data_IF_760397094902
#
_entry.id   IF_760397094902
#
_cell.length_a   1.000
_cell.length_b   1.000
_cell.length_c   1.000
_cell.angle_alpha   90.00
_cell.angle_beta   90.00
_cell.angle_gamma   90.00
#
_symmetry.space_group_name_H-M   'P 1'
#
loop_
_entity.id
_entity.type
_entity.pdbx_description
1 polymer ?
#
# COMPACT_ATOMS: atom_id res chain seq x y z
N UNK A 1 51.97 -69.70 49.08
CA UNK A 1 50.20 -70.15 49.67
C UNK A 1 49.36 -69.90 48.37
N UNK A 2 48.62 -70.56 47.77
CA UNK A 2 48.14 -70.50 46.75
C UNK A 2 46.70 -70.07 46.10
N UNK A 3 46.73 -69.24 44.96
CA UNK A 3 46.14 -68.55 44.18
C UNK A 3 45.05 -69.48 43.70
N UNK A 4 43.91 -69.52 43.88
CA UNK A 4 42.57 -70.26 42.76
C UNK A 4 42.05 -69.57 41.77
N UNK A 5 42.71 -69.92 40.33
CA UNK A 5 42.51 -69.48 39.11
C UNK A 5 40.71 -69.65 39.04
N UNK A 6 40.20 -68.41 37.79
CA UNK A 6 38.69 -68.12 37.46
C UNK A 6 38.60 -68.05 36.60
N UNK A 7 37.96 -68.87 35.96
CA UNK A 7 37.58 -69.42 34.45
C UNK A 7 36.71 -68.22 33.44
N UNK A 8 37.44 -68.41 32.02
CA UNK A 8 36.88 -66.74 31.47
C UNK A 8 35.78 -67.32 30.67
N UNK A 9 34.59 -68.15 31.51
CA UNK A 9 33.22 -68.56 30.48
C UNK A 9 32.09 -67.86 31.26
N UNK A 10 32.07 -66.74 31.70
CA UNK A 10 30.11 -66.28 31.89
C UNK A 10 30.58 -64.35 31.64
N UNK A 11 30.99 -63.88 30.61
CA UNK A 11 30.74 -62.97 30.36
C UNK A 11 29.98 -62.70 28.96
N UNK A 12 29.18 -63.38 28.41
CA UNK A 12 28.22 -62.72 27.45
C UNK A 12 26.75 -62.65 27.92
N UNK A 13 26.02 -61.84 27.53
CA UNK A 13 24.91 -60.89 27.90
C UNK A 13 24.51 -60.27 29.12
N UNK A 14 24.73 -59.03 28.39
CA UNK A 14 24.07 -57.41 29.00
C UNK A 14 25.00 -56.62 28.02
N UNK A 15 24.01 -56.56 26.76
CA UNK A 15 24.30 -55.55 25.99
C UNK A 15 22.41 -54.63 25.79
N UNK A 16 22.69 -53.75 27.13
CA UNK A 16 22.04 -53.18 27.10
C UNK A 16 21.98 -52.13 25.72
N UNK A 17 21.22 -52.11 24.85
CA UNK A 17 20.79 -51.29 23.52
C UNK A 17 20.36 -49.77 23.97
N UNK A 18 21.16 -49.34 24.66
CA UNK A 18 21.28 -47.67 24.92
C UNK A 18 21.02 -47.00 23.29
N UNK A 19 19.82 -46.82 23.02
CA UNK A 19 18.99 -46.63 21.71
C UNK A 19 19.36 -44.89 22.01
N UNK A 20 20.48 -44.56 21.23
CA UNK A 20 20.56 -42.69 21.17
C UNK A 20 19.32 -42.31 20.26
N UNK A 21 18.23 -41.94 20.66
CA UNK A 21 16.85 -41.31 19.49
C UNK A 21 17.81 -40.03 19.17
N UNK A 22 18.41 -39.85 17.93
CA UNK A 22 18.74 -38.52 17.61
C UNK A 22 17.19 -38.07 16.86
N UNK A 23 16.63 -36.90 18.20
CA UNK A 23 15.65 -36.46 17.63
C UNK A 23 16.09 -35.14 16.67
N UNK A 24 16.39 -35.37 15.13
CA UNK A 24 16.54 -34.75 14.09
C UNK A 24 15.58 -33.33 14.36
N UNK A 25 15.78 -32.68 14.95
CA UNK A 25 14.89 -31.40 14.61
C UNK A 25 15.23 -30.74 13.64
N UNK A 26 14.51 -31.19 12.26
CA UNK A 26 14.44 -30.58 11.08
C UNK A 26 13.69 -29.40 11.50
N UNK A 27 14.42 -27.84 11.75
CA UNK A 27 13.50 -26.90 11.31
C UNK A 27 13.58 -26.59 9.90
N UNK A 28 11.92 -26.59 10.17
CA UNK A 28 11.56 -26.61 8.58
C UNK A 28 11.92 -25.18 8.40
N UNK A 29 12.73 -24.76 7.40
CA UNK A 29 12.92 -23.46 7.04
C UNK A 29 11.68 -23.57 6.26
N UNK A 30 10.62 -22.66 6.42
CA UNK A 30 9.56 -22.22 5.57
C UNK A 30 10.12 -21.84 4.42
N UNK A 31 10.10 -22.36 3.46
CA UNK A 31 10.74 -21.64 1.85
C UNK A 31 9.81 -20.39 2.09
N UNK A 32 10.91 -19.49 2.28
CA UNK A 32 10.75 -17.86 1.97
C UNK A 32 9.83 -17.60 0.89
N UNK A 33 8.47 -17.03 1.06
CA UNK A 33 8.28 -16.95 -0.43
C UNK A 33 8.22 -15.61 -0.86
N UNK A 34 8.52 -15.69 -1.63
CA UNK A 34 9.36 -14.62 -2.77
C UNK A 34 8.56 -14.64 -4.21
N UNK A 35 8.84 -13.52 -4.66
CA UNK A 35 8.72 -12.98 -6.27
C UNK A 35 9.85 -13.09 -6.79
N UNK A 36 10.03 -14.06 -7.75
CA UNK A 36 11.12 -13.95 -8.98
C UNK A 36 10.65 -12.16 -9.27
N UNK A 37 12.22 -11.82 -9.77
CA UNK A 37 12.40 -11.03 -10.27
C UNK A 37 12.12 -11.09 -12.08
N UNK A 38 11.69 -12.18 -12.50
CA UNK A 38 11.24 -12.62 -13.67
C UNK A 38 9.59 -12.51 -13.44
N UNK A 39 8.97 -12.80 -12.48
CA UNK A 39 7.52 -12.74 -12.06
C UNK A 39 6.78 -11.72 -13.07
N UNK A 40 5.91 -12.34 -13.75
CA UNK A 40 4.63 -11.78 -14.39
C UNK A 40 3.62 -11.57 -13.84
N UNK A 41 3.46 -9.95 -14.34
CA UNK A 41 1.99 -9.88 -13.03
C UNK A 41 0.79 -9.67 -14.23
N UNK A 42 -0.63 -10.26 -13.52
CA UNK A 42 -1.70 -10.36 -14.36
C UNK A 42 -2.49 -9.02 -15.00
N UNK A 43 -2.81 -8.91 -16.36
CA UNK A 43 -3.42 -8.06 -16.71
C UNK A 43 -4.97 -7.71 -16.93
N UNK A 44 -5.40 -7.80 -15.68
CA UNK A 44 -7.34 -7.86 -15.86
C UNK A 44 -7.56 -7.07 -16.69
N UNK A 45 -9.17 -6.97 -16.65
CA UNK A 45 -10.11 -6.73 -18.25
C UNK A 45 -9.99 -5.13 -17.95
N UNK A 46 -9.69 -4.25 -19.18
CA UNK A 46 -10.48 -3.26 -18.97
C UNK A 46 -11.67 -2.75 -18.54
N UNK A 47 -11.40 -1.72 -17.44
CA UNK A 47 -12.64 -0.97 -16.92
C UNK A 47 -13.98 -0.45 -18.37
N UNK A 48 -15.07 -0.73 -17.98
CA UNK A 48 -15.85 -0.22 -19.37
C UNK A 48 -16.09 1.19 -19.38
N UNK A 49 -15.42 2.27 -18.75
CA UNK A 49 -14.84 3.23 -19.03
C UNK A 49 -14.34 3.32 -20.08
N UNK A 50 -13.13 2.78 -19.59
CA UNK A 50 -11.88 2.71 -20.50
C UNK A 50 -11.97 2.68 -21.96
N UNK A 51 -12.53 1.32 -22.43
CA UNK A 51 -13.14 0.50 -23.62
C UNK A 51 -14.06 1.78 -24.63
N UNK A 52 -14.93 2.63 -23.68
CA UNK A 52 -15.93 3.33 -24.03
C UNK A 52 -15.13 4.23 -24.35
N UNK A 53 -14.34 5.15 -23.26
CA UNK A 53 -12.81 6.13 -23.96
C UNK A 53 -12.84 6.02 -25.29
N UNK A 54 -11.44 4.78 -25.09
CA UNK A 54 -11.03 4.22 -26.41
C UNK A 54 -11.84 4.27 -27.70
N UNK A 55 -13.13 3.97 -27.70
CA UNK A 55 -13.83 4.04 -28.69
C UNK A 55 -14.79 4.95 -29.54
N UNK A 56 -14.40 6.06 -28.25
CA UNK A 56 -14.72 7.43 -28.65
C UNK A 56 -13.99 8.45 -29.04
N UNK A 57 -12.87 8.07 -28.78
CA UNK A 57 -11.57 8.66 -29.34
C UNK A 57 -11.48 8.21 -30.75
N UNK A 58 -12.09 7.10 -31.29
CA UNK A 58 -11.22 6.34 -32.71
C UNK A 58 -12.58 6.78 -33.69
N UNK A 59 -13.61 7.11 -33.48
CA UNK A 59 -14.16 7.88 -33.40
C UNK A 59 -14.53 9.08 -33.80
N UNK A 60 -13.74 10.07 -32.73
CA UNK A 60 -13.04 11.59 -33.32
C UNK A 60 -12.10 11.72 -33.96
N UNK A 61 -11.41 10.37 -34.30
CA UNK A 61 -10.33 10.43 -35.10
C UNK A 61 -8.73 10.55 -33.81
N UNK A 62 -9.29 10.76 -32.86
CA UNK A 62 -8.00 10.89 -32.10
C UNK A 62 -7.81 9.78 -31.46
N UNK A 63 -6.74 9.22 -32.59
CA UNK A 63 -6.05 7.53 -32.80
C UNK A 63 -4.77 7.46 -31.91
N UNK A 64 -4.39 8.99 -31.84
CA UNK A 64 -3.67 8.91 -30.40
C UNK A 64 -3.63 8.79 -29.47
N UNK A 65 -4.28 8.99 -28.65
CA UNK A 65 -5.42 9.24 -27.46
C UNK A 65 -5.76 7.56 -27.09
N UNK A 66 -6.67 7.22 -28.26
CA UNK A 66 -7.14 5.74 -27.89
C UNK A 66 -5.88 4.84 -28.34
N UNK A 67 -5.24 5.48 -28.54
CA UNK A 67 -3.88 4.20 -28.45
C UNK A 67 -3.45 4.36 -26.86
N UNK A 68 -3.04 5.29 -26.49
CA UNK A 68 -2.64 5.67 -25.20
C UNK A 68 -3.79 4.97 -24.12
N UNK A 69 -4.96 4.88 -24.12
CA UNK A 69 -5.68 4.40 -23.12
C UNK A 69 -5.77 2.93 -23.29
N UNK A 70 -5.63 2.05 -24.73
CA UNK A 70 -5.35 1.28 -25.15
C UNK A 70 -4.20 0.36 -24.83
N UNK A 71 -2.68 1.13 -24.80
CA UNK A 71 -1.93 0.98 -23.73
C UNK A 71 -1.45 0.67 -22.63
N UNK A 72 -2.51 1.98 -21.80
CA UNK A 72 -2.44 1.86 -20.28
C UNK A 72 -3.32 0.57 -19.70
N UNK A 73 -3.90 0.26 -20.32
CA UNK A 73 -4.72 -0.93 -20.18
C UNK A 73 -4.28 -2.43 -20.38
N UNK A 74 -3.03 -2.07 -20.95
CA UNK A 74 -2.40 -3.41 -21.41
C UNK A 74 -1.26 -4.00 -20.47
N UNK A 75 -1.21 -2.69 -19.34
CA UNK A 75 -0.23 -2.95 -18.27
C UNK A 75 -0.67 -3.94 -17.31
N UNK A 76 -0.29 -4.40 -16.51
CA UNK A 76 -0.61 -5.13 -15.37
C UNK A 76 -1.22 -4.07 -14.07
N UNK A 77 -2.42 -4.54 -13.51
CA UNK A 77 -2.79 -3.63 -12.81
C UNK A 77 -3.79 -4.57 -11.52
N UNK A 78 -3.70 -4.20 -9.99
CA UNK A 78 -4.40 -4.76 -9.29
C UNK A 78 -5.21 -4.70 -9.44
N UNK A 79 -6.05 -5.99 -9.17
CA UNK A 79 -8.16 -6.47 -8.76
C UNK A 79 -8.01 -5.77 -7.44
N UNK A 80 -9.48 -5.04 -7.17
CA UNK A 80 -9.75 -4.40 -6.18
C UNK A 80 -11.27 -5.08 -5.89
N UNK A 81 -11.14 -5.41 -4.24
CA UNK A 81 -12.37 -6.42 -3.68
C UNK A 81 -12.58 -5.29 -2.90
N UNK A 82 -13.57 -4.55 -3.05
CA UNK A 82 -14.23 -3.82 -2.12
C UNK A 82 -15.53 -4.06 -1.47
N UNK A 83 -16.28 -5.13 -2.03
CA UNK A 83 -17.50 -5.70 -0.99
C UNK A 83 -17.81 -6.50 -1.39
N UNK A 84 -19.22 -7.01 -1.49
CA UNK A 84 -19.94 -8.16 -1.62
C UNK A 84 -19.83 -9.31 -0.41
N UNK A 85 -20.66 -10.18 -0.70
CA UNK A 85 -21.12 -11.49 0.56
C UNK A 85 -19.84 -12.29 -0.03
N UNK A 86 -19.70 -13.24 1.18
CA UNK A 86 -18.89 -14.28 1.18
C UNK A 86 -18.57 -15.09 -0.47
N UNK A 87 -19.79 -15.41 -0.74
CA UNK A 87 -19.76 -16.14 -2.22
C UNK A 87 -19.39 -15.55 -3.33
N UNK A 88 -20.10 -14.12 -3.28
CA UNK A 88 -19.47 -13.22 -4.51
C UNK A 88 -17.63 -12.56 -4.62
N UNK A 89 -17.41 -12.93 -3.75
CA UNK A 89 -15.77 -12.49 -3.17
C UNK A 89 -15.12 -14.05 -3.74
N UNK A 90 -15.15 -14.71 -3.15
CA UNK A 90 -15.10 -16.35 -3.64
C UNK A 90 -14.89 -16.63 -4.99
N UNK A 91 -16.04 -16.27 -5.77
CA UNK A 91 -16.24 -16.25 -6.74
C UNK A 91 -15.30 -15.17 -7.87
N UNK A 92 -15.25 -14.34 -7.33
CA UNK A 92 -14.66 -13.16 -8.39
C UNK A 92 -13.14 -13.67 -8.04
N UNK A 93 -12.49 -14.22 -6.88
CA UNK A 93 -11.20 -14.43 -6.61
C UNK A 93 -10.80 -15.44 -7.12
N UNK A 94 -11.78 -16.40 -7.58
CA UNK A 94 -11.69 -18.21 -7.88
C UNK A 94 -11.51 -17.31 -9.62
N UNK A 95 -11.96 -16.66 -10.43
CA UNK A 95 -12.21 -16.33 -11.54
C UNK A 95 -11.02 -15.61 -12.16
N UNK A 96 -10.45 -14.78 -10.67
CA UNK A 96 -8.96 -14.24 -11.31
C UNK A 96 -8.02 -14.62 -11.50
N UNK A 97 -7.96 -15.61 -9.87
CA UNK A 97 -6.85 -16.62 -10.10
C UNK A 97 -6.51 -17.53 -11.25
N UNK A 98 -7.81 -18.07 -11.95
CA UNK A 98 -8.05 -18.73 -12.77
C UNK A 98 -7.69 -17.88 -13.78
N UNK A 99 -8.10 -16.91 -14.57
CA UNK A 99 -7.56 -15.94 -15.75
C UNK A 99 -5.81 -15.60 -15.82
N UNK A 100 -5.23 -15.29 -14.41
CA UNK A 100 -4.19 -15.02 -14.35
C UNK A 100 -2.99 -16.33 -14.50
N UNK A 101 -3.56 -17.71 -14.09
CA UNK A 101 -2.71 -18.86 -14.38
C UNK A 101 -2.77 -19.08 -16.05
N UNK A 102 -3.78 -19.00 -16.71
CA UNK A 102 -3.68 -18.77 -18.15
C UNK A 102 -3.12 -18.57 -18.64
N UNK A 103 -2.26 -17.34 -18.48
CA UNK A 103 -1.50 -15.99 -18.83
C UNK A 103 -0.14 -16.49 -17.83
N UNK A 104 0.19 -17.05 -17.26
CA UNK A 104 0.80 -18.01 -16.29
C UNK A 104 1.53 -16.31 -15.54
N UNK A 105 0.45 -16.04 -14.91
CA UNK A 105 0.89 -14.44 -14.52
C UNK A 105 0.79 -14.20 -13.04
N UNK A 106 1.01 -13.71 -11.63
CA UNK A 106 0.42 -13.16 -10.52
C UNK A 106 -0.43 -12.44 -10.38
N UNK A 107 -1.59 -12.43 -10.00
CA UNK A 107 -2.47 -11.47 -10.00
C UNK A 107 -2.02 -10.77 -8.43
N UNK A 108 -2.31 -9.26 -8.64
CA UNK A 108 -1.99 -8.57 -7.26
C UNK A 108 -3.73 -7.93 -7.15
N UNK A 109 -3.95 -8.52 -5.30
CA UNK A 109 -5.43 -7.89 -5.15
C UNK A 109 -5.35 -7.24 -4.09
N UNK A 110 -6.35 -6.20 -4.21
CA UNK A 110 -6.34 -5.16 -3.13
C UNK A 110 -7.62 -5.51 -2.44
N UNK A 111 -7.35 -6.20 -1.14
CA UNK A 111 -8.62 -5.98 -0.17
C UNK A 111 -8.56 -4.81 0.07
N UNK A 112 -9.92 -4.07 0.19
CA UNK A 112 -10.44 -2.61 0.61
C UNK A 112 -11.70 -2.87 1.13
N UNK A 113 -12.61 -3.47 2.03
CA UNK A 113 -13.65 -3.56 2.97
C UNK A 113 -13.20 -3.86 4.85
N UNK A 114 -12.36 -3.08 5.20
CA UNK A 114 -12.62 -3.29 6.74
C UNK A 114 -13.40 -2.17 7.74
N UNK A 115 -14.26 -2.02 8.02
CA UNK A 115 -15.55 -1.63 9.11
C UNK A 115 -14.60 -0.41 9.22
N UNK A 116 -15.52 0.97 8.53
CA UNK A 116 -15.13 2.29 8.75
C UNK A 116 -13.90 2.71 8.07
N UNK A 117 -13.59 1.97 6.86
CA UNK A 117 -12.92 2.35 5.96
C UNK A 117 -12.98 4.52 5.44
N UNK A 118 -11.76 4.35 5.37
CA UNK A 118 -11.65 5.99 4.39
C UNK A 118 -11.93 6.76 5.43
N UNK A 119 -12.21 6.67 6.90
CA UNK A 119 -13.13 7.38 7.50
C UNK A 119 -14.19 8.25 7.37
N UNK A 120 -14.84 7.36 6.30
CA UNK A 120 -15.97 7.77 5.78
C UNK A 120 -15.96 9.12 4.99
N UNK A 121 -14.32 9.20 4.66
CA UNK A 121 -14.66 10.06 3.56
C UNK A 121 -15.40 9.63 2.20
N UNK A 122 -14.43 9.83 1.09
CA UNK A 122 -15.09 9.65 -0.69
C UNK A 122 -15.45 8.36 -0.71
N UNK A 123 -14.30 7.17 -0.62
CA UNK A 123 -14.16 5.79 -0.21
C UNK A 123 -14.56 5.23 0.71
N UNK A 124 -15.96 5.70 1.65
CA UNK A 124 -15.98 5.34 2.89
C UNK A 124 -17.13 3.81 2.60
N UNK A 125 -16.99 3.01 3.22
CA UNK A 125 -17.84 1.60 3.47
C UNK A 125 -17.29 0.74 4.29
N UNK A 126 -17.08 -0.69 3.54
CA UNK A 126 -16.47 -1.92 4.06
C UNK A 126 -17.46 -2.47 4.63
N UNK A 127 -17.30 -3.48 5.31
CA UNK A 127 -18.35 -4.48 5.61
C UNK A 127 -18.95 -4.14 7.43
N UNK A 128 -19.72 -4.37 7.55
CA UNK A 128 -20.87 -3.90 8.32
C UNK A 128 -20.19 -3.86 10.22
N UNK A 129 -19.49 -4.89 10.26
CA UNK A 129 -18.78 -5.05 11.91
C UNK A 129 -17.70 -6.30 11.23
N UNK A 130 -17.12 -6.53 12.44
CA UNK A 130 -15.92 -7.68 12.53
C UNK A 130 -15.92 -8.64 12.11
N UNK A 131 -17.25 -9.47 12.59
CA UNK A 131 -17.77 -11.02 11.61
C UNK A 131 -17.94 -10.93 10.34
N UNK A 132 -18.30 -9.86 10.11
CA UNK A 132 -18.82 -9.50 8.25
C UNK A 132 -17.35 -9.65 8.04
N UNK A 133 -16.61 -8.74 8.39
CA UNK A 133 -15.48 -8.84 7.90
C UNK A 133 -14.37 -10.02 7.57
N UNK A 134 -14.26 -11.08 8.77
CA UNK A 134 -13.47 -11.93 9.00
C UNK A 134 -14.37 -13.18 8.12
N UNK A 135 -15.32 -13.09 7.87
CA UNK A 135 -16.31 -14.07 7.28
C UNK A 135 -16.11 -14.14 5.32
N UNK A 136 -15.61 -12.81 5.58
CA UNK A 136 -15.17 -12.31 4.29
C UNK A 136 -13.89 -12.29 3.44
N UNK A 137 -13.21 -12.22 4.47
CA UNK A 137 -11.60 -12.70 4.43
C UNK A 137 -11.70 -14.11 4.27
N UNK A 138 -12.16 -14.82 5.33
CA UNK A 138 -12.08 -16.64 5.04
C UNK A 138 -12.72 -16.96 3.28
N UNK A 139 -13.50 -16.47 3.09
CA UNK A 139 -14.18 -16.76 1.60
C UNK A 139 -13.17 -16.63 1.01
N UNK A 140 -12.41 -15.37 0.93
CA UNK A 140 -11.36 -15.26 -0.05
C UNK A 140 -9.83 -15.73 0.06
N UNK A 141 -9.62 -15.89 1.30
CA UNK A 141 -8.54 -17.16 1.84
C UNK A 141 -8.84 -18.41 1.00
N UNK A 142 -9.91 -19.14 1.29
CA UNK A 142 -10.51 -20.51 0.92
C UNK A 142 -10.36 -20.21 -0.73
N UNK A 143 -10.71 -18.71 -1.30
CA UNK A 143 -10.68 -18.75 -2.66
C UNK A 143 -9.17 -19.29 -3.49
N UNK A 144 -8.02 -18.38 -2.75
CA UNK A 144 -6.69 -18.47 -2.88
C UNK A 144 -6.28 -19.79 -2.35
N UNK A 145 -6.15 -20.42 -1.78
CA UNK A 145 -5.98 -21.87 -1.40
C UNK A 145 -4.29 -21.59 -1.34
N UNK A 146 -3.13 -22.61 -2.51
CA UNK A 146 -2.05 -22.76 -2.79
C UNK A 146 -1.90 -21.75 -3.75
N UNK A 147 -2.54 -21.08 -4.37
CA UNK A 147 -2.04 -20.46 -5.47
C UNK A 147 -0.97 -19.25 -4.97
N UNK A 148 -0.48 -18.79 -6.12
CA UNK A 148 0.74 -17.60 -5.81
C UNK A 148 -0.12 -16.13 -6.07
N UNK A 149 -0.04 -15.22 -4.98
CA UNK A 149 -0.77 -13.93 -5.24
C UNK A 149 -0.31 -13.38 -4.34
N UNK A 150 -0.48 -11.93 -4.70
CA UNK A 150 0.49 -10.89 -3.85
C UNK A 150 -0.83 -10.35 -3.33
N UNK A 151 -1.30 -9.70 -2.13
CA UNK A 151 -2.45 -9.45 -1.46
C UNK A 151 -1.86 -8.09 -0.99
N UNK A 152 -2.65 -7.03 -1.36
CA UNK A 152 -2.53 -5.82 -0.68
C UNK A 152 -3.77 -5.38 0.42
N UNK A 153 -3.47 -5.78 1.70
CA UNK A 153 -4.47 -5.30 2.96
C UNK A 153 -4.84 -4.10 3.14
N UNK A 154 -6.10 -3.75 3.12
CA UNK A 154 -6.58 -2.56 3.36
C UNK A 154 -5.79 -1.31 3.25
N UNK A 155 -5.55 -0.80 2.09
CA UNK A 155 -5.22 0.64 2.19
C UNK A 155 -5.52 1.61 3.17
N UNK A 156 -4.68 2.63 3.59
CA UNK A 156 -5.02 3.49 4.40
C UNK A 156 -5.19 2.82 5.90
N UNK A 157 -5.41 1.90 5.83
CA UNK A 157 -5.98 1.18 7.32
C UNK A 157 -4.82 1.44 8.70
N UNK A 158 -4.33 1.60 8.68
CA UNK A 158 -2.96 1.60 9.66
C UNK A 158 -2.38 3.23 9.32
N UNK A 159 -2.31 3.58 8.04
CA UNK A 159 -2.11 5.02 8.09
C UNK A 159 -2.97 6.04 8.60
N UNK A 160 -4.34 5.44 8.33
CA UNK A 160 -5.30 6.51 9.21
C UNK A 160 -6.68 5.76 10.10
N UNK A 161 -6.06 5.37 11.23
CA UNK A 161 -6.66 4.78 12.34
C UNK A 161 -7.80 5.60 12.68
N UNK A 162 -8.82 4.79 13.18
CA UNK A 162 -10.19 5.43 14.04
C UNK A 162 -9.83 6.56 14.89
N UNK A 163 -8.80 6.03 15.44
CA UNK A 163 -8.19 7.46 16.41
C UNK A 163 -7.64 8.74 15.51
N UNK A 164 -7.13 8.86 14.48
CA UNK A 164 -7.08 9.78 13.16
C UNK A 164 -8.28 10.42 12.88
N UNK A 165 -9.44 9.77 12.48
CA UNK A 165 -10.19 10.26 11.67
C UNK A 165 -11.06 11.41 12.13
N UNK A 166 -11.20 12.05 13.44
CA UNK A 166 -11.54 12.96 14.02
C UNK A 166 -13.43 12.53 14.32
N UNK A 167 -13.31 11.47 14.44
CA UNK A 167 -14.84 10.96 14.69
C UNK A 167 -15.43 11.59 16.08
N UNK A 168 -16.85 12.03 16.50
CA UNK A 168 -17.14 12.26 17.16
C UNK A 168 -17.41 11.50 18.76
N UNK A 169 -17.03 11.40 19.27
CA UNK A 169 -16.72 10.74 20.97
C UNK A 169 -17.77 10.45 21.82
N UNK A 170 -18.74 11.32 21.25
CA UNK A 170 -19.96 10.69 21.93
C UNK A 170 -20.94 9.86 20.89
N UNK A 171 -20.36 9.45 19.76
CA UNK A 171 -21.26 9.00 18.49
C UNK A 171 -20.19 7.39 18.08
N UNK A 172 -18.94 7.50 19.21
CA UNK A 172 -18.40 6.33 18.28
C UNK A 172 -16.85 5.89 19.53
N UNK A 173 -16.98 5.01 20.05
CA UNK A 173 -16.13 4.06 20.77
C UNK A 173 -14.34 4.26 20.33
N UNK A 174 -13.54 5.35 20.37
CA UNK A 174 -12.90 5.26 18.94
C UNK A 174 -11.89 4.53 19.73
N UNK A 175 -11.44 4.77 21.09
CA UNK A 175 -10.64 3.68 21.36
C UNK A 175 -11.07 1.80 20.92
N UNK A 176 -11.72 1.69 21.10
CA UNK A 176 -12.21 0.23 20.88
C UNK A 176 -12.75 0.56 19.51
N UNK A 177 -12.58 1.06 18.51
CA UNK A 177 -12.74 1.20 17.21
C UNK A 177 -11.23 0.63 16.28
N UNK A 178 -9.98 1.70 17.34
CA UNK A 178 -9.23 1.27 16.83
C UNK A 178 -8.43 -0.11 17.17
N UNK A 179 -8.88 -0.38 18.38
CA UNK A 179 -8.19 -2.21 18.92
C UNK A 179 -9.07 -3.06 17.76
N UNK A 180 -10.14 -3.18 17.21
CA UNK A 180 -10.94 -3.86 16.49
C UNK A 180 -10.08 -3.76 15.10
N UNK A 181 -9.69 -2.64 14.66
CA UNK A 181 -8.62 -2.33 13.39
C UNK A 181 -7.49 -3.31 13.73
N UNK A 182 -6.76 -2.93 14.48
CA UNK A 182 -5.38 -3.76 14.45
C UNK A 182 -5.75 -5.22 14.61
N UNK A 183 -7.49 -5.81 15.13
CA UNK A 183 -7.51 -7.39 15.50
C UNK A 183 -8.09 -8.09 13.99
N UNK A 184 -8.25 -6.97 13.53
CA UNK A 184 -8.91 -7.40 11.57
C UNK A 184 -7.93 -7.35 10.74
N UNK A 185 -7.09 -6.58 10.90
CA UNK A 185 -5.68 -6.87 10.22
C UNK A 185 -5.05 -8.15 10.73
N UNK A 186 -4.69 -8.34 11.91
CA UNK A 186 -4.28 -9.41 12.29
C UNK A 186 -4.98 -10.65 12.03
N UNK A 187 -6.23 -10.66 11.91
CA UNK A 187 -6.85 -11.86 11.84
C UNK A 187 -6.73 -12.27 10.46
N UNK A 188 -6.73 -10.88 9.19
CA UNK A 188 -6.57 -11.71 7.93
C UNK A 188 -5.27 -11.35 7.56
N UNK A 189 -4.06 -11.05 8.06
CA UNK A 189 -3.11 -11.79 8.14
C UNK A 189 -2.55 -12.93 8.05
N UNK A 190 -3.52 -13.62 9.31
CA UNK A 190 -3.46 -15.20 9.96
C UNK A 190 -4.23 -15.96 8.96
N UNK A 191 -5.22 -15.44 8.43
CA UNK A 191 -6.23 -16.07 7.31
C UNK A 191 -5.36 -16.76 6.01
N UNK A 192 -4.36 -14.80 5.50
CA UNK A 192 -4.21 -14.88 4.06
C UNK A 192 -2.72 -16.05 3.72
N UNK A 193 -2.18 -15.72 4.96
CA UNK A 193 -0.82 -16.39 4.85
C UNK A 193 -0.87 -17.85 5.58
N UNK A 194 -1.31 -18.53 5.50
CA UNK A 194 -1.93 -19.92 5.45
C UNK A 194 -1.43 -20.52 4.45
N UNK A 195 -1.55 -19.88 3.31
CA UNK A 195 -1.08 -20.08 1.60
C UNK A 195 0.24 -19.78 1.44
N UNK A 196 0.60 -21.17 0.72
CA UNK A 196 2.10 -21.47 0.76
C UNK A 196 2.45 -20.76 -0.02
N UNK A 197 2.10 -19.89 -0.64
CA UNK A 197 2.36 -19.17 -2.32
C UNK A 197 1.81 -17.76 -2.02
N UNK A 198 0.94 -17.55 -0.94
CA UNK A 198 0.27 -16.00 -0.42
C UNK A 198 1.34 -14.76 -0.05
N UNK A 199 1.30 -14.16 -0.86
CA UNK A 199 2.52 -13.05 -0.07
C UNK A 199 1.66 -11.50 0.29
N UNK A 200 1.28 -11.07 1.36
CA UNK A 200 0.78 -10.65 2.34
C UNK A 200 1.78 -9.48 2.91
N UNK A 201 0.83 -7.98 2.01
CA UNK A 201 1.32 -6.58 2.77
C UNK A 201 0.13 -5.91 2.84
N UNK A 202 0.60 -5.19 4.28
CA UNK A 202 -0.01 -4.23 4.80
C UNK A 202 0.41 -2.92 4.88
N UNK A 203 -1.07 -2.18 4.64
CA UNK A 203 -0.78 -0.74 4.70
C UNK A 203 0.33 -0.01 5.99
N UNK A 204 1.33 0.79 4.99
CA UNK A 204 2.79 1.74 5.29
C UNK A 204 2.14 3.34 4.82
N UNK A 205 0.77 3.35 4.56
CA UNK A 205 0.87 5.03 4.03
C UNK A 205 1.13 5.39 2.69
N UNK A 206 2.67 6.37 3.20
CA UNK A 206 3.83 6.72 2.16
C UNK A 206 4.30 7.74 3.11
N UNK A 207 5.39 8.29 1.98
CA UNK A 207 6.24 9.07 2.62
C UNK A 207 6.25 10.55 3.34
N UNK A 208 5.14 11.02 3.02
CA UNK A 208 4.80 12.63 3.50
C UNK A 208 3.38 12.65 4.18
N UNK A 209 3.16 11.35 4.56
CA UNK A 209 1.81 10.87 5.49
C UNK A 209 1.87 10.26 7.19
N UNK A 210 2.70 9.37 7.42
CA UNK A 210 3.26 9.05 8.73
C UNK A 210 4.62 8.86 9.09
N UNK A 211 4.95 9.53 9.95
CA UNK A 211 6.35 9.54 10.95
C UNK A 211 6.87 8.04 10.63
N UNK A 212 7.70 7.48 10.14
CA UNK A 212 8.51 6.46 10.21
C UNK A 212 8.53 5.60 11.66
N UNK A 213 8.37 6.00 12.88
CA UNK A 213 8.46 5.49 14.34
C UNK A 213 6.57 5.43 14.48
N UNK A 214 6.26 6.03 14.24
CA UNK A 214 4.28 6.27 13.87
C UNK A 214 4.36 4.84 13.31
N UNK A 215 4.31 4.83 12.10
CA UNK A 215 4.16 3.53 11.16
C UNK A 215 4.86 2.40 11.74
N UNK A 216 5.73 2.33 11.77
CA UNK A 216 6.56 1.07 12.56
C UNK A 216 6.05 0.25 13.54
N UNK A 217 5.53 1.26 14.46
CA UNK A 217 4.69 1.07 16.01
C UNK A 217 3.49 0.32 15.46
N UNK A 218 2.65 0.93 14.53
CA UNK A 218 1.32 0.39 13.75
C UNK A 218 1.50 -1.00 13.39
N UNK A 219 2.26 -1.27 12.65
CA UNK A 219 2.72 -2.35 11.37
C UNK A 219 3.03 -3.28 13.14
N UNK A 220 3.68 -3.22 13.61
CA UNK A 220 4.08 -4.33 14.72
C UNK A 220 2.86 -4.38 15.22
N UNK A 221 2.07 -3.55 15.76
CA UNK A 221 1.07 -4.21 16.67
C UNK A 221 -0.07 -4.76 15.51
N UNK A 222 -0.67 -4.30 14.40
CA UNK A 222 -1.11 -4.88 13.49
C UNK A 222 -0.50 -6.51 13.32
N UNK A 223 0.60 -6.43 13.74
CA UNK A 223 1.44 -7.86 13.41
C UNK A 223 2.29 -8.07 11.98
N UNK A 224 3.11 -7.31 11.59
CA UNK A 224 3.70 -7.13 10.52
C UNK A 224 4.28 -8.46 10.26
N UNK A 225 5.24 -9.07 11.65
CA UNK A 225 6.34 -10.01 11.48
C UNK A 225 5.56 -11.46 10.77
N UNK A 226 4.64 -11.91 11.23
CA UNK A 226 3.41 -12.63 10.29
C UNK A 226 3.00 -12.42 9.05
N UNK A 227 3.73 -11.27 8.32
CA UNK A 227 3.45 -10.92 7.16
C UNK A 227 4.58 -11.22 6.21
N UNK A 228 3.86 -10.84 5.15
CA UNK A 228 5.19 -10.76 3.86
C UNK A 228 6.07 -9.59 4.11
N UNK A 229 5.30 -8.65 4.06
CA UNK A 229 5.78 -6.97 4.49
C UNK A 229 4.52 -5.84 4.33
N UNK A 230 5.05 -5.03 4.02
CA UNK A 230 4.09 -3.88 4.00
C UNK A 230 4.23 -3.14 2.45
N UNK A 231 3.17 -2.00 2.21
CA UNK A 231 3.60 -1.34 0.68
C UNK A 231 2.90 -0.14 1.34
N UNK A 232 3.18 0.26 0.41
CA UNK A 232 3.15 2.52 0.33
C UNK A 232 2.58 2.97 -0.97
N UNK A 233 2.05 4.00 -0.91
CA UNK A 233 2.11 5.26 -1.84
C UNK A 233 1.02 4.92 -2.64
N UNK A 234 -0.05 3.77 -2.13
CA UNK A 234 -1.22 3.47 -3.16
C UNK A 234 -2.58 4.64 -3.16
N UNK A 235 -2.78 5.23 -4.19
CA UNK A 235 -3.91 5.98 -4.43
C UNK A 235 -3.06 7.09 -4.07
N UNK A 236 -1.43 7.27 -3.81
CA UNK A 236 -0.92 8.71 -3.82
C UNK A 236 0.08 8.94 -5.05
N UNK A 237 1.34 9.97 -4.90
CA UNK A 237 1.79 10.85 -6.02
C UNK A 237 3.08 10.65 -6.00
N UNK A 238 3.57 9.93 -4.91
CA UNK A 238 4.79 10.91 -4.44
C UNK A 238 5.81 10.00 -5.00
N UNK A 239 7.06 10.85 -5.58
CA UNK A 239 8.32 9.75 -6.65
C UNK A 239 8.88 8.91 -5.78
N UNK A 240 9.03 7.43 -6.64
CA UNK A 240 9.96 6.31 -5.92
C UNK A 240 11.19 7.03 -5.39
N UNK A 241 11.96 7.45 -5.46
CA UNK A 241 13.25 8.40 -4.49
C UNK A 241 12.52 8.66 -3.07
N UNK A 242 11.25 9.10 -3.16
CA UNK A 242 10.58 9.08 -1.84
C UNK A 242 10.57 7.72 -0.52
N UNK A 243 9.77 7.35 -1.90
CA UNK A 243 8.99 6.03 -1.77
C UNK A 243 10.20 4.89 -1.02
N UNK A 244 10.79 4.53 -1.88
CA UNK A 244 11.63 3.78 -1.20
C UNK A 244 12.98 3.96 -0.22
N UNK A 245 13.36 5.50 0.04
CA UNK A 245 14.05 5.57 1.10
C UNK A 245 13.16 5.72 2.22
N UNK A 246 12.25 6.13 2.42
CA UNK A 246 11.28 6.22 3.58
C UNK A 246 11.13 4.22 4.13
N UNK A 247 10.66 3.63 2.65
CA UNK A 247 10.24 2.26 3.02
C UNK A 247 11.55 1.44 3.85
N UNK A 248 12.53 1.54 3.23
CA UNK A 248 13.80 1.25 3.60
C UNK A 248 13.79 1.52 5.06
N UNK A 249 13.81 2.97 5.42
CA UNK A 249 13.71 3.70 7.11
C UNK A 249 13.27 3.06 7.86
N UNK A 250 11.43 2.75 7.34
CA UNK A 250 10.34 1.56 8.09
C UNK A 250 10.57 0.44 8.44
N UNK A 251 12.08 -0.19 7.34
CA UNK A 251 12.56 -1.85 7.47
C UNK A 251 13.24 -1.74 8.57
N UNK A 252 14.07 -0.70 8.56
CA UNK A 252 14.79 -0.48 9.31
C UNK A 252 14.52 -0.21 10.86
N UNK A 253 13.54 0.76 10.67
CA UNK A 253 13.26 0.66 12.09
C UNK A 253 12.59 -0.05 12.69
N UNK A 254 11.88 -1.08 12.22
CA UNK A 254 11.26 -2.35 12.24
C UNK A 254 12.02 -3.76 13.05
N UNK A 255 13.08 -3.43 12.48
CA UNK A 255 14.70 -4.22 13.02
C UNK A 255 15.06 -3.94 13.97
N UNK A 256 15.63 -2.27 14.01
CA UNK A 256 15.77 -1.85 15.44
C UNK A 256 14.85 -1.98 16.55
N UNK A 257 13.63 -1.73 16.66
CA UNK A 257 12.90 -1.94 17.79
C UNK A 257 12.86 -3.70 17.93
N UNK A 258 13.47 -4.21 16.77
CA UNK A 258 13.01 -5.78 17.79
C UNK A 258 14.42 -6.35 18.18
N UNK A 259 15.58 -5.52 18.04
CA UNK A 259 17.38 -5.90 18.20
C UNK A 259 16.47 -5.98 20.15
N UNK A 260 17.19 -7.33 20.35
CA UNK A 260 17.83 -7.70 21.87
C UNK A 260 18.73 -7.54 22.42
N UNK A 261 19.63 -6.89 21.30
CA UNK A 261 21.28 -6.89 21.72
C UNK A 261 21.04 -5.64 22.67
N UNK A 262 22.47 -5.16 22.75
CA UNK A 262 22.47 -3.94 23.90
C UNK A 262 21.81 -4.00 24.90
N UNK A 263 21.39 -4.98 25.45
CA UNK A 263 21.28 -4.91 27.11
C UNK A 263 19.21 -4.64 26.59
N UNK A 264 18.87 -5.13 24.99
CA UNK A 264 17.34 -5.16 25.23
C UNK A 264 16.28 -3.46 24.93
N UNK A 265 16.81 -2.39 25.49
CA UNK A 265 16.92 -0.74 25.11
C UNK A 265 15.87 -0.76 24.16
N UNK A 266 16.06 -1.43 23.03
CA UNK A 266 15.81 -1.07 21.89
C UNK A 266 14.35 -1.70 21.84
N UNK A 267 13.91 -2.80 22.29
CA UNK A 267 13.03 -3.64 22.45
C UNK A 267 11.36 -3.28 22.11
N UNK A 268 11.02 -2.69 21.30
CA UNK A 268 9.38 -1.51 20.92
C UNK A 268 9.42 -0.34 21.51
N UNK A 269 11.06 -0.12 21.48
CA UNK A 269 11.72 1.86 21.21
C UNK A 269 11.45 2.21 20.07
N UNK A 270 10.77 2.21 19.11
CA UNK A 270 10.24 2.14 18.04
C UNK A 270 10.44 4.02 17.48
N UNK A 271 10.26 4.92 18.60
CA UNK A 271 9.65 6.18 18.60
C UNK A 271 11.40 6.96 18.80
N UNK A 272 12.18 5.98 19.02
CA UNK A 272 13.52 6.51 18.59
C UNK A 272 14.46 6.80 17.41
N UNK A 273 13.61 5.85 16.17
CA UNK A 273 13.59 5.84 14.67
C UNK A 273 13.97 7.31 14.39
N UNK A 274 15.01 7.49 13.40
CA UNK A 274 14.80 8.85 12.72
C UNK A 274 13.76 8.91 11.23
N UNK A 275 13.36 9.96 11.31
CA UNK A 275 12.22 9.92 9.86
C UNK A 275 12.94 10.87 9.16
N UNK A 276 11.45 10.95 7.69
CA UNK A 276 11.62 12.17 6.82
C UNK A 276 11.77 13.48 7.68
N UNK A 277 11.70 13.30 9.13
CA UNK A 277 11.79 14.81 9.96
C UNK A 277 12.62 15.26 10.24
N UNK A 278 13.65 14.23 10.19
CA UNK A 278 14.70 14.00 11.04
C UNK A 278 16.01 15.25 10.66
N UNK A 279 16.27 16.24 11.46
CA UNK A 279 17.88 17.00 11.96
C UNK A 279 18.07 17.30 12.92
N UNK A 280 19.39 17.26 12.74
CA UNK A 280 20.66 17.69 13.73
C UNK A 280 20.40 19.28 14.24
N UNK A 281 20.27 19.85 12.70
CA UNK A 281 20.33 21.41 12.60
C UNK A 281 19.40 22.00 12.55
N UNK A 282 17.91 21.31 12.77
CA UNK A 282 16.75 21.88 12.84
C UNK A 282 15.55 21.96 12.18
N UNK A 283 15.00 22.68 11.55
CA UNK A 283 13.33 22.43 10.65
C UNK A 283 13.90 21.63 9.25
N UNK A 284 13.03 20.68 9.08
CA UNK A 284 13.14 19.82 7.48
C UNK A 284 11.64 20.54 7.16
N UNK A 285 12.12 20.59 5.25
CA UNK A 285 11.26 20.17 4.42
C UNK A 285 11.42 19.04 3.97
N UNK A 286 10.34 17.68 4.23
CA UNK A 286 10.16 16.66 3.96
C UNK A 286 10.09 16.78 2.55
N UNK A 287 9.61 17.71 1.89
CA UNK A 287 9.44 17.87 0.51
C UNK A 287 11.06 18.42 -0.33
N UNK A 288 12.00 18.06 0.41
CA UNK A 288 13.41 18.77 -0.06
C UNK A 288 14.25 17.02 0.42
N UNK A 289 14.41 16.17 -0.47
CA UNK A 289 14.81 14.95 -0.39
C UNK A 289 16.09 15.31 -0.23
N UNK A 290 17.14 16.09 -0.66
CA UNK A 290 18.40 16.40 -0.18
C UNK A 290 18.76 16.45 1.97
N UNK A 291 17.78 16.83 2.49
CA UNK A 291 17.98 16.58 3.74
C UNK A 291 17.62 15.45 4.38
N UNK A 292 16.92 14.67 3.67
CA UNK A 292 17.23 12.86 3.92
C UNK A 292 18.45 12.12 4.34
N UNK A 293 19.44 12.89 3.81
CA UNK A 293 20.78 12.26 3.54
C UNK A 293 20.89 12.39 5.51
N UNK A 294 20.65 13.40 6.48
CA UNK A 294 20.66 12.81 8.31
C UNK A 294 19.78 11.86 8.36
N UNK A 295 18.97 11.33 7.72
CA UNK A 295 18.27 10.09 8.46
C UNK A 295 18.89 9.10 7.68
N UNK A 296 19.45 8.93 6.34
CA UNK A 296 20.49 7.92 5.96
C UNK A 296 21.57 7.73 7.03
N UNK A 297 22.05 8.79 7.34
CA UNK A 297 23.53 8.68 8.21
C UNK A 297 22.93 8.37 9.85
N UNK A 298 21.87 8.74 10.09
CA UNK A 298 21.40 8.04 11.45
C UNK A 298 21.27 6.74 11.53
N UNK A 299 20.30 5.60 10.56
CA UNK A 299 20.15 4.43 10.57
C UNK A 299 21.98 4.20 9.94
N UNK A 300 22.57 4.50 9.07
CA UNK A 300 24.03 4.07 9.71
C UNK A 300 24.85 3.75 10.64
N UNK A 301 24.22 4.73 11.77
CA UNK A 301 25.69 4.90 13.01
C UNK A 301 24.57 4.32 14.27
N UNK A 302 23.51 3.99 13.92
CA UNK A 302 22.42 3.56 15.23
C UNK A 302 22.16 2.02 14.84
N UNK A 303 22.50 1.62 13.75
CA UNK A 303 21.40 -0.12 13.18
C UNK A 303 22.02 -1.15 14.80
N UNK A 304 23.45 -1.24 14.54
CA UNK A 304 24.41 -2.09 15.36
C UNK A 304 24.64 -3.40 14.61
N UNK A 305 23.64 -4.06 15.43
CA UNK A 305 23.56 -5.60 14.80
C UNK A 305 22.09 -5.82 14.03
N UNK A 306 21.35 -5.17 14.28
CA UNK A 306 20.11 -5.24 13.58
C UNK A 306 20.08 -4.59 12.50
N UNK A 307 19.50 -5.89 11.27
CA UNK A 307 19.48 -6.00 9.95
C UNK A 307 17.89 -6.43 9.72
N UNK A 308 17.87 -5.26 8.80
CA UNK A 308 16.12 -5.33 8.01
C UNK A 308 16.29 -6.49 6.73
N UNK A 309 14.80 -6.79 7.48
CA UNK A 309 14.03 -8.44 6.85
C UNK A 309 13.41 -7.71 6.07
N UNK A 310 12.27 -7.00 6.68
CA UNK A 310 10.98 -7.09 6.22
C UNK A 310 10.89 -5.69 4.97
N UNK A 311 10.45 -6.68 3.63
CA UNK A 311 9.84 -6.19 2.47
C UNK A 311 8.54 -5.47 2.56
N UNK A 312 8.36 -4.77 0.91
CA UNK A 312 7.90 -3.75 0.78
C UNK A 312 7.75 -3.76 -0.82
N UNK A 313 6.43 -3.64 -1.00
CA UNK A 313 5.88 -2.90 -2.46
C UNK A 313 5.61 -1.50 -2.59
N UNK A 314 5.71 -0.99 -3.87
CA UNK A 314 5.35 0.45 -4.31
C UNK A 314 4.33 0.78 -5.29
N UNK A 315 3.52 0.90 -4.89
CA UNK A 315 2.13 1.59 -5.88
C UNK A 315 3.13 2.79 -6.96
N UNK A 316 2.90 2.85 -7.81
CA UNK A 316 3.66 3.39 -9.22
C UNK A 316 3.06 3.84 -10.07
N UNK A 317 1.23 3.54 -10.03
CA UNK A 317 0.29 3.57 -10.81
C UNK A 317 -0.01 5.26 -11.59
N UNK A 318 0.53 6.30 -10.70
CA UNK A 318 0.11 7.98 -10.94
C UNK A 318 1.63 8.82 -10.37
N UNK A 319 2.47 7.82 -10.65
CA UNK A 319 3.53 9.03 -9.31
C UNK A 319 4.79 9.21 -10.59
N UNK A 320 4.87 9.26 -11.46
CA UNK A 320 6.04 9.47 -12.24
C UNK A 320 6.40 11.34 -12.74
N UNK A 321 5.48 12.03 -11.98
CA UNK A 321 5.97 13.60 -11.87
C UNK A 321 5.45 13.84 -10.21
N UNK A 322 5.86 13.52 -9.33
CA UNK A 322 5.73 13.29 -8.24
C UNK A 322 4.01 14.54 -7.72
N UNK A 323 4.08 14.43 -6.35
CA UNK A 323 2.70 14.99 -5.84
C UNK A 323 2.87 16.51 -6.61
N UNK A 324 1.49 16.95 -6.44
CA UNK A 324 0.69 18.47 -7.00
C UNK A 324 1.46 19.39 -6.06
N UNK A 325 2.65 20.24 -6.72
CA UNK A 325 2.65 21.57 -5.88
C UNK A 325 1.94 22.76 -5.76
N UNK A 326 1.14 22.73 -4.91
CA UNK A 326 -0.35 24.05 -5.35
C UNK A 326 0.50 25.47 -4.95
N UNK A 327 1.83 25.83 -4.54
CA UNK A 327 2.63 26.84 -4.62
C UNK A 327 2.04 27.39 -6.12
N UNK A 328 1.93 26.76 -7.21
CA UNK A 328 2.20 27.37 -8.31
C UNK A 328 0.84 28.55 -8.41
N UNK A 329 -0.18 28.19 -7.61
CA UNK A 329 -1.33 29.16 -7.58
C UNK A 329 -1.24 30.07 -6.33
N UNK A 330 -0.17 30.50 -6.19
CA UNK A 330 0.05 31.77 -5.72
C UNK A 330 0.36 32.77 -6.54
N UNK A 331 0.76 32.47 -7.66
CA UNK A 331 1.46 33.25 -8.68
C UNK A 331 0.66 33.92 -10.03
N UNK A 332 0.70 34.39 -10.57
CA UNK A 332 0.64 34.73 -12.15
C UNK A 332 0.52 33.26 -12.96
N UNK A 333 -1.33 32.95 -13.58
CA UNK A 333 -1.96 34.20 -13.53
C UNK A 333 -2.79 33.26 -12.42
N UNK A 334 -3.08 33.00 -11.61
CA UNK A 334 -3.68 32.54 -10.22
C UNK A 334 -4.03 33.18 -9.58
N UNK A 335 -2.82 34.34 -8.93
CA UNK A 335 -2.88 34.90 -7.73
C UNK A 335 -3.77 34.28 -6.50
N UNK A 336 -3.96 33.60 -6.42
CA UNK A 336 -4.64 32.99 -5.26
C UNK A 336 -3.67 33.09 -3.54
N UNK A 337 -4.89 33.91 -2.99
CA UNK A 337 -4.43 33.18 -1.28
C UNK A 337 -3.74 32.50 -0.99
N UNK A 338 -2.94 32.96 -0.11
CA UNK A 338 -2.23 31.79 0.65
C UNK A 338 -3.44 30.51 1.33
N UNK A 339 -4.58 30.89 2.08
CA UNK A 339 -5.45 30.23 2.33
C UNK A 339 -6.25 29.46 1.65
N UNK A 340 -6.33 29.51 0.51
CA UNK A 340 -6.62 28.87 -1.18
C UNK A 340 -5.40 27.61 -1.44
N UNK A 341 -4.05 28.54 -1.71
CA UNK A 341 -3.09 27.69 -1.29
C UNK A 341 -2.86 26.40 -0.38
N UNK A 342 -3.35 26.23 0.36
CA UNK A 342 -3.35 25.76 1.43
C UNK A 342 -3.92 24.75 1.77
N UNK A 343 -5.73 25.12 1.38
CA UNK A 343 -6.87 24.37 1.05
C UNK A 343 -6.10 23.28 -0.30
N UNK A 344 -5.54 23.63 -1.40
CA UNK A 344 -5.16 22.42 -2.38
C UNK A 344 -3.68 22.08 -1.99
N UNK A 345 -3.32 22.13 -0.90
CA UNK A 345 -2.20 21.33 -0.29
C UNK A 345 -2.76 20.50 0.27
N UNK A 346 -3.51 20.88 1.05
CA UNK A 346 -3.98 19.37 2.17
C UNK A 346 -4.67 18.46 0.79
N UNK A 347 -5.75 18.96 0.11
CA UNK A 347 -6.54 18.30 -1.50
C UNK A 347 -5.63 17.94 -2.20
N UNK A 348 -4.02 17.96 -2.27
CA UNK A 348 -3.32 17.73 -3.46
C UNK A 348 -3.33 15.61 -3.86
N UNK A 349 -3.89 15.32 -2.88
CA UNK A 349 -4.15 13.71 -2.84
C UNK A 349 -5.32 13.48 -4.22
N UNK A 350 -6.55 14.20 -3.97
CA UNK A 350 -7.54 14.17 -4.97
C UNK A 350 -7.41 14.40 -6.21
N UNK A 351 -7.77 13.16 -7.19
CA UNK A 351 -7.62 13.63 -8.19
C UNK A 351 -6.42 15.10 -9.15
N UNK A 352 -5.41 14.81 -8.57
CA UNK A 352 -4.47 16.34 -8.91
C UNK A 352 -4.18 16.27 -10.47
N UNK A 353 -4.56 16.93 -11.41
CA UNK A 353 -4.20 17.54 -12.59
C UNK A 353 -2.75 17.64 -12.95
N UNK A 354 -2.29 16.82 -14.26
CA UNK A 354 -0.90 16.87 -14.35
C UNK A 354 0.04 15.98 -13.89
N UNK A 355 -0.21 14.66 -13.58
CA UNK A 355 0.43 13.55 -13.04
C UNK A 355 0.45 13.06 -13.83
N UNK A 356 1.33 11.64 -14.12
CA UNK A 356 1.90 10.97 -14.61
C UNK A 356 1.65 9.00 -14.27
N UNK A 357 1.98 8.30 -14.98
CA UNK A 357 1.95 7.04 -15.14
C UNK A 357 3.27 6.84 -14.67
N UNK A 358 3.75 6.12 -13.85
CA UNK A 358 5.25 5.71 -13.22
C UNK A 358 5.68 4.27 -13.90
N UNK A 359 6.67 4.12 -13.05
CA UNK A 359 7.41 2.59 -13.68
C UNK A 359 6.32 1.50 -13.52
N UNK A 360 6.25 0.69 -14.35
CA UNK A 360 5.06 -0.52 -15.10
C UNK A 360 5.55 -1.33 -13.78
N UNK A 361 4.82 -2.38 -13.69
CA UNK A 361 5.06 -3.67 -12.58
C UNK A 361 6.21 -4.30 -13.12
N UNK A 362 6.87 -3.96 -11.76
CA UNK A 362 8.17 -5.31 -12.18
C UNK A 362 8.49 -5.91 -11.04
N UNK A 363 8.94 -6.81 -10.66
CA UNK A 363 9.69 -7.66 -9.36
C UNK A 363 11.37 -7.40 -9.75
N UNK A 364 11.78 -6.97 -10.71
CA UNK A 364 13.20 -6.36 -11.12
C UNK A 364 13.59 -5.12 -10.74
N UNK A 365 12.77 -5.15 -9.50
CA UNK A 365 13.69 -3.46 -8.34
C UNK A 365 15.03 -2.91 -8.55
N UNK A 366 16.23 -3.96 -8.16
CA UNK A 366 17.29 -3.74 -8.06
C UNK A 366 17.54 -2.99 -6.96
N UNK A 367 16.30 -2.59 -6.07
CA UNK A 367 16.49 -2.26 -4.38
C UNK A 367 16.21 -3.21 -3.73
N UNK A 368 16.97 -3.63 -2.26
CA UNK A 368 17.10 -4.24 -1.19
C UNK A 368 15.61 -3.86 -0.33
N UNK A 369 15.31 -5.54 -0.52
CA UNK A 369 13.57 -5.46 0.04
C UNK A 369 12.61 -4.53 -0.56
N UNK A 370 12.75 -4.01 -1.66
CA UNK A 370 11.75 -3.73 -2.36
C UNK A 370 11.28 -4.87 -3.49
N UNK A 371 10.25 -5.78 -3.70
CA UNK A 371 9.59 -6.87 -3.72
C UNK A 371 9.10 -6.42 -5.53
N UNK A 372 8.30 -5.68 -5.36
CA UNK A 372 7.81 -5.20 -6.85
C UNK A 372 7.29 -3.43 -6.98
N UNK A 373 7.35 -3.33 -7.81
CA UNK A 373 6.23 -1.79 -8.32
C UNK A 373 5.36 -2.12 -9.05
N UNK A 374 4.52 -1.95 -8.66
CA UNK A 374 3.14 -2.43 -8.96
C UNK A 374 2.42 -0.89 -9.07
N UNK A 375 1.17 -1.40 -10.19
CA UNK A 375 0.31 -0.43 -10.81
C UNK A 375 -1.16 -0.99 -9.63
N UNK A 376 -0.99 -0.64 -8.60
CA UNK A 376 -1.84 -0.41 -7.35
C UNK A 376 -3.30 0.50 -7.96
N UNK A 377 -3.45 1.03 -7.65
CA UNK A 377 -4.47 2.29 -8.01
C UNK A 377 -4.99 2.61 -9.63
N UNK A 378 -5.69 1.48 -10.07
CA UNK A 378 -6.44 1.39 -11.19
C UNK A 378 -6.18 3.06 -12.24
N UNK A 379 -5.37 3.05 -12.82
CA UNK A 379 -4.95 4.59 -13.85
C UNK A 379 -6.48 4.84 -14.05
N UNK A 380 -6.74 6.02 -13.99
CA UNK A 380 -8.23 6.31 -14.85
C UNK A 380 -9.47 6.57 -13.80
N UNK A 381 -9.16 5.64 -12.60
CA UNK A 381 -10.33 5.90 -11.61
C UNK A 381 -10.54 7.11 -10.84
N UNK A 382 -11.30 7.42 -10.39
CA UNK A 382 -11.49 8.49 -9.77
C UNK A 382 -11.25 8.35 -8.12
N UNK A 383 -10.18 9.13 -7.51
CA UNK A 383 -10.42 9.59 -6.46
C UNK A 383 -11.85 10.06 -5.31
N UNK A 384 -12.48 10.60 -5.71
CA UNK A 384 -13.78 11.08 -5.30
C UNK A 384 -13.79 12.42 -6.15
N UNK A 385 -15.48 13.23 -5.41
CA UNK A 385 -15.92 14.44 -6.47
C UNK A 385 -14.76 15.44 -5.97
N UNK A 386 -13.88 15.40 -5.22
CA UNK A 386 -12.89 16.45 -4.96
C UNK A 386 -13.67 17.62 -5.24
N UNK A 387 -14.53 17.89 -4.82
CA UNK A 387 -15.34 19.12 -4.63
C UNK A 387 -15.00 20.23 -3.69
N UNK A 388 -15.14 21.81 -4.16
CA UNK A 388 -15.28 23.04 -3.35
C UNK A 388 -16.06 23.51 -2.48
N UNK A 389 -17.33 22.70 -2.28
CA UNK A 389 -18.15 22.32 -1.25
C UNK A 389 -18.35 21.74 -0.08
N UNK A 390 -16.86 20.99 0.42
CA UNK A 390 -16.73 20.31 1.58
C UNK A 390 -15.65 19.09 1.44
N UNK A 391 -15.39 18.85 0.06
CA UNK A 391 -14.38 17.95 -0.13
C UNK A 391 -13.30 18.17 0.49
N UNK A 392 -12.27 17.37 -0.40
CA UNK A 392 -10.75 17.27 -0.40
C UNK A 392 -10.35 19.11 -0.65
N UNK A 393 -11.02 19.82 -1.95
CA UNK A 393 -9.97 21.09 -1.95
C UNK A 393 -11.72 22.36 -1.35
N UNK A 394 -12.12 21.77 -0.27
CA UNK A 394 -13.32 22.95 0.27
C UNK A 394 -12.57 24.48 0.48
N UNK A 395 -12.95 25.25 -0.47
CA UNK A 395 -12.78 27.00 0.13
C UNK A 395 -14.02 27.94 -0.25
N UNK A 396 -13.73 29.10 -0.18
CA UNK A 396 -14.66 30.09 -0.30
C UNK A 396 -14.65 30.42 -1.92
N UNK A 397 -15.47 29.75 -2.39
CA UNK A 397 -14.91 29.38 -3.80
C UNK A 397 -15.94 31.42 -4.15
N UNK A 398 -17.36 31.80 -3.90
CA UNK A 398 -17.32 33.05 -4.46
C UNK A 398 -16.25 34.34 -3.80
N UNK A 399 -15.66 34.09 -3.00
CA UNK A 399 -14.65 34.76 -2.79
C UNK A 399 -12.98 35.00 -3.67
N UNK A 400 -13.03 33.20 -3.87
CA UNK A 400 -11.82 33.12 -4.48
C UNK A 400 -11.37 32.23 -5.77
N UNK A 401 -13.38 32.08 -6.61
CA UNK A 401 -13.12 31.70 -7.31
C UNK A 401 -12.24 32.15 -8.90
N UNK A 402 -12.00 31.13 -10.05
CA UNK A 402 -11.07 31.46 -11.03
C UNK A 402 -12.16 32.46 -12.04
N UNK A 403 -11.98 33.42 -13.33
CA UNK A 403 -12.91 34.38 -14.10
C UNK A 403 -13.50 32.86 -14.66
N UNK A 404 -14.11 32.75 -15.18
CA UNK A 404 -15.21 31.93 -16.25
C UNK A 404 -14.78 30.37 -15.19
N UNK A 405 -15.00 30.02 -14.04
CA UNK A 405 -15.71 28.81 -13.58
C UNK A 405 -16.65 28.52 -13.63
N UNK A 406 -17.53 27.17 -13.64
CA UNK A 406 -18.79 27.27 -13.57
C UNK A 406 -18.92 27.13 -12.31
N UNK A 407 -20.42 27.31 -12.01
CA UNK A 407 -21.09 27.64 -10.87
C UNK A 407 -22.40 26.99 -10.59
N UNK A 408 -22.99 26.70 -9.66
CA UNK A 408 -24.32 26.13 -9.94
C UNK A 408 -25.55 27.20 -9.96
N UNK A 409 -26.91 27.39 -10.09
CA UNK A 409 -28.11 28.06 -9.90
C UNK A 409 -27.58 29.36 -8.73
N UNK A 410 -27.22 28.75 -7.98
CA UNK A 410 -27.19 29.62 -6.71
C UNK A 410 -25.43 30.49 -6.55
N UNK A 411 -24.84 29.77 -7.47
CA UNK A 411 -23.28 30.87 -7.63
C UNK A 411 -22.28 29.89 -6.89
N UNK A 412 -22.84 28.30 -6.54
CA UNK A 412 -21.53 27.47 -5.30
C UNK A 412 -20.80 26.82 -6.12
N UNK A 413 -20.03 26.76 -6.26
CA UNK A 413 -18.97 25.45 -6.69
C UNK A 413 -19.22 24.14 -6.47
N UNK A 414 -19.98 23.71 -7.26
CA UNK A 414 -20.10 22.28 -7.11
C UNK A 414 -19.07 21.00 -7.85
N UNK A 415 -17.76 21.78 -8.29
CA UNK A 415 -17.20 20.55 -9.33
C UNK A 415 -15.46 21.01 -8.46
N UNK A 416 -14.84 19.98 -8.70
CA UNK A 416 -12.99 20.58 -9.08
C UNK A 416 -12.88 21.97 -9.69
N UNK A 417 -12.25 22.54 -8.78
CA UNK A 417 -11.48 23.88 -9.34
C UNK A 417 -10.60 23.80 -10.25
N UNK A 418 -9.95 22.47 -9.96
CA UNK A 418 -8.68 21.84 -10.70
C UNK A 418 -8.72 21.72 -12.37
N UNK A 419 -10.07 20.73 -12.43
CA UNK A 419 -10.42 20.09 -13.80
C UNK A 419 -11.12 21.26 -14.34
N UNK A 420 -11.78 21.82 -13.35
CA UNK A 420 -13.09 23.08 -13.67
C UNK A 420 -14.14 22.06 -14.67
N UNK A 421 -14.77 20.61 -13.74
CA UNK A 421 -15.79 19.78 -14.37
C UNK A 421 -16.18 19.15 -12.97
N UNK A 422 -17.07 18.66 -12.87
CA UNK A 422 -17.50 17.62 -11.47
C UNK A 422 -16.76 16.59 -12.30
N UNK A 423 -16.13 16.33 -10.63
CA UNK A 423 -15.09 14.81 -10.88
C UNK A 423 -16.58 13.65 -10.47
N UNK A 424 -15.91 12.56 -11.43
CA UNK A 424 -16.55 11.21 -10.65
C UNK A 424 -16.80 10.64 -9.65
N UNK A 425 -17.29 10.28 -8.95
CA UNK A 425 -17.39 9.76 -7.75
C UNK A 425 -15.93 8.10 -7.76
N UNK A 426 -15.88 8.63 -6.22
CA UNK A 426 -14.42 7.72 -6.10
C UNK A 426 -14.63 6.06 -6.68
N UNK A 427 -13.46 5.91 -7.49
CA UNK A 427 -13.93 4.27 -8.15
C UNK A 427 -14.40 4.66 -9.69
N UNK A 428 -15.33 5.55 -9.98
CA UNK A 428 -15.50 5.89 -11.55
C UNK A 428 -14.46 6.05 -12.25
N UNK A 429 -14.48 5.72 -13.55
CA UNK A 429 -13.81 6.27 -14.69
C UNK A 429 -13.87 7.63 -14.77
N UNK A 430 -12.57 8.47 -15.04
CA UNK A 430 -12.41 9.73 -15.31
C UNK A 430 -11.53 9.96 -16.47
N UNK A 431 -12.38 10.19 -17.36
CA UNK A 431 -11.75 9.82 -19.17
C UNK A 431 -10.59 11.35 -18.84
N UNK A 432 -10.34 12.59 -18.69
CA UNK A 432 -9.89 13.80 -19.00
C UNK A 432 -8.59 13.06 -17.82
N UNK A 433 -8.91 12.56 -16.46
CA UNK A 433 -7.61 11.97 -15.90
C UNK A 433 -7.03 11.19 -16.40
N UNK A 434 -8.01 10.02 -16.98
CA UNK A 434 -7.28 8.95 -17.60
C UNK A 434 -6.08 9.43 -19.10
N UNK A 435 -6.76 10.34 -19.47
CA UNK A 435 -5.38 10.58 -20.48
C UNK A 435 -4.45 11.55 -20.11
N UNK A 436 -4.91 12.41 -18.85
CA UNK A 436 -3.71 13.03 -18.66
C UNK A 436 -2.58 11.93 -17.68
N UNK A 437 -3.04 11.33 -17.90
CA UNK A 437 -1.81 10.32 -16.77
C UNK A 437 -1.26 9.57 -17.80
N UNK A 438 -2.02 9.03 -18.85
CA UNK A 438 -1.36 8.57 -20.15
C UNK A 438 -0.16 9.17 -20.99
N UNK A 439 -0.87 10.74 -20.94
CA UNK A 439 0.00 11.23 -21.73
C UNK A 439 1.54 11.42 -20.98
N UNK A 440 1.51 12.05 -19.78
CA UNK A 440 2.67 12.24 -19.05
C UNK A 440 3.19 10.91 -18.18
N UNK A 441 3.13 9.71 -18.56
CA UNK A 441 3.84 8.50 -18.46
C UNK A 441 5.23 8.62 -18.54
N UNK A 442 5.62 8.23 -17.50
CA UNK A 442 7.63 8.09 -17.49
C UNK A 442 7.59 6.71 -17.01
N UNK A 443 8.29 5.91 -17.45
CA UNK A 443 8.17 6.12 -19.00
C UNK A 443 7.46 5.62 -19.96
N UNK A 444 7.53 6.36 -21.51
CA UNK A 444 6.37 6.62 -22.18
C UNK A 444 5.55 5.13 -22.35
N UNK A 445 4.32 4.90 -22.61
CA UNK A 445 3.50 4.00 -23.03
C UNK A 445 3.57 3.41 -24.16
N UNK A 446 3.76 4.64 -25.34
CA UNK A 446 4.06 4.21 -26.70
C UNK A 446 5.46 4.86 -26.88
N UNK A 447 6.33 3.78 -28.11
CA UNK A 447 7.96 4.16 -28.14
C UNK A 447 7.69 5.86 -28.98
#
# INVERSE_FOLDING_TARGET
>A
MNLPFFDRRTLRKLSSAAGIILISFTMAYGQTKTLSVDSRFFVPKPPQGAVQQAAGLVQQWDLKDALLIAAMESVPQAVWLTSGTPSEVNATVKTTLRQANLERAVPVLVLYNIPGRDCGSYSAGGAENTADYEAWIDAIGGAIGGQKVVVLLEPDSLADLPSDCGYDPTQVNIPQATADRYTQIGYAISKLETGQQTLVYIDGGNSHWQAVPTIAARLVQAGIQNAQGFFTNVSNFNLNNYETKYDTWVSSCLAFGSDPEEGGWRLGNYSYCASQYYSPFGTVNPDDISTWVYTDEWYQQNMGTAVPTTHFVVDTSRNSQGTLNAAIYSAAPYNQPASVVQTLTNGNWCNPPGRGLGVHPTANTGVALLDAYLWVKTPGESDGTCDAAGGARAWDYAVYSLPGWPTDAAGQAIFDPLWRLDDPIAGAWFPQQAIDLARRANPPLLP
#
